data_IF_572483774500
#
_entry.id   IF_572483774500
#
_cell.length_a   1.000
_cell.length_b   1.000
_cell.length_c   1.000
_cell.angle_alpha   90.00
_cell.angle_beta   90.00
_cell.angle_gamma   90.00
#
_symmetry.space_group_name_H-M   'P 1'
#
loop_
_entity.id
_entity.type
_entity.pdbx_description
1 polymer ?
#
# COMPACT_ATOMS: atom_id res chain seq x y z
N UNK A 1 17.98 -26.31 15.69
CA UNK A 1 17.46 -26.12 13.77
C UNK A 1 17.98 -25.04 13.25
N UNK A 2 18.83 -24.93 11.95
CA UNK A 2 18.61 -23.87 11.03
C UNK A 2 17.14 -23.19 10.99
N UNK A 3 17.34 -21.78 11.48
CA UNK A 3 16.06 -20.63 10.57
C UNK A 3 15.47 -21.38 8.70
N UNK A 4 14.29 -21.53 9.29
CA UNK A 4 13.86 -21.81 7.85
C UNK A 4 12.63 -20.57 7.41
N UNK A 5 13.14 -19.97 6.51
CA UNK A 5 12.10 -19.37 5.25
C UNK A 5 12.18 -18.96 3.86
N UNK A 6 10.59 -18.86 3.46
CA UNK A 6 10.18 -18.40 2.36
C UNK A 6 10.22 -17.49 2.28
N UNK A 7 10.51 -17.10 0.85
CA UNK A 7 10.96 -15.81 0.43
C UNK A 7 9.88 -14.85 0.02
N UNK A 8 8.80 -14.49 0.04
CA UNK A 8 7.62 -13.77 -0.61
C UNK A 8 8.12 -12.32 0.12
N UNK A 9 7.49 -11.36 -1.07
CA UNK A 9 7.86 -10.17 -0.90
C UNK A 9 6.88 -9.50 -0.02
N UNK A 10 7.39 -8.68 0.77
CA UNK A 10 6.48 -8.41 1.97
C UNK A 10 5.28 -7.22 1.84
N UNK A 11 4.28 -6.70 2.28
CA UNK A 11 3.30 -5.91 1.74
C UNK A 11 2.74 -5.16 2.82
N UNK A 12 2.28 -4.40 3.27
CA UNK A 12 1.24 -3.47 4.22
C UNK A 12 0.04 -3.16 3.62
N UNK A 13 -0.90 -3.47 4.33
CA UNK A 13 -2.34 -2.85 4.04
C UNK A 13 -2.29 -1.51 4.11
N UNK A 14 -1.28 -0.63 4.51
CA UNK A 14 -1.15 0.85 4.66
C UNK A 14 -0.13 1.17 3.32
N UNK A 15 -0.06 0.47 2.47
CA UNK A 15 0.67 1.01 1.54
C UNK A 15 -0.19 1.57 0.60
N UNK A 16 0.02 2.43 -0.44
CA UNK A 16 -0.60 3.45 -1.11
C UNK A 16 -1.67 2.69 -2.15
N UNK A 17 -0.99 1.63 -2.60
CA UNK A 17 -2.19 0.94 -3.56
C UNK A 17 -2.94 -0.38 -2.36
N UNK A 18 -3.19 -0.17 -1.08
CA UNK A 18 -3.70 -0.44 -0.28
C UNK A 18 -5.35 0.15 0.58
N UNK A 19 -5.51 1.27 -0.36
CA UNK A 19 -6.40 2.85 -0.08
C UNK A 19 -7.40 2.37 1.14
N UNK A 20 -7.99 0.99 1.33
CA UNK A 20 -8.69 0.74 2.77
C UNK A 20 -8.07 0.29 3.67
N UNK A 21 -8.73 0.60 4.78
CA UNK A 21 -7.56 0.90 5.94
C UNK A 21 -7.79 -0.07 7.02
N UNK A 22 -8.99 -0.84 6.85
CA UNK A 22 -9.35 -1.79 7.97
C UNK A 22 -9.82 -3.47 7.65
N UNK A 23 -10.23 -3.34 6.49
CA UNK A 23 -10.63 -5.06 5.85
C UNK A 23 -9.45 -5.62 4.91
N UNK A 24 -8.41 -4.76 4.45
CA UNK A 24 -7.36 -5.06 3.29
C UNK A 24 -6.11 -6.16 3.88
N UNK A 25 -6.41 -6.80 4.73
CA UNK A 25 -5.20 -7.35 5.79
C UNK A 25 -5.07 -8.90 4.80
N UNK A 26 -6.52 -9.65 4.46
CA UNK A 26 -6.92 -10.77 3.72
C UNK A 26 -5.86 -10.21 2.27
N UNK A 27 -6.77 -9.82 1.23
CA UNK A 27 -6.38 -9.15 0.13
C UNK A 27 -4.45 -9.29 0.33
N UNK A 28 -4.01 -8.32 1.50
CA UNK A 28 -2.85 -8.23 1.60
C UNK A 28 -2.47 -9.40 1.70
N UNK A 29 -2.22 -10.26 2.04
CA UNK A 29 -1.79 -11.83 2.43
C UNK A 29 -2.03 -12.40 0.73
N UNK A 30 -3.05 -12.24 0.29
CA UNK A 30 -3.38 -12.69 -1.05
C UNK A 30 -2.20 -12.01 -2.21
N UNK A 31 -2.35 -10.92 -1.90
CA UNK A 31 -1.13 -10.09 -3.07
C UNK A 31 0.08 -10.11 -2.80
N UNK A 32 0.52 -10.93 -1.50
CA UNK A 32 2.14 -11.13 -1.01
C UNK A 32 2.26 -12.14 -1.48
N UNK A 33 0.92 -13.62 -1.77
CA UNK A 33 1.77 -14.62 -2.11
C UNK A 33 1.49 -14.58 -3.77
N UNK A 34 0.35 -14.12 -4.32
CA UNK A 34 0.65 -13.66 -5.92
C UNK A 34 1.98 -13.05 -6.47
N UNK A 35 2.72 -12.42 -5.64
CA UNK A 35 3.53 -10.95 -5.89
C UNK A 35 4.98 -12.65 -5.82
N UNK A 36 5.07 -13.24 -4.65
CA UNK A 36 5.67 -14.26 -4.66
C UNK A 36 5.86 -15.20 -5.92
N UNK A 37 4.31 -15.49 -6.56
CA UNK A 37 4.46 -16.37 -7.66
C UNK A 37 4.92 -15.67 -9.25
N UNK A 38 5.62 -14.11 -8.79
CA UNK A 38 5.89 -13.49 -9.85
C UNK A 38 4.00 -12.83 -10.87
N UNK A 39 3.34 -12.87 -10.17
CA UNK A 39 1.90 -12.12 -10.74
C UNK A 39 1.83 -10.38 -9.73
N UNK A 40 2.20 -9.63 -10.73
CA UNK A 40 2.18 -8.16 -10.18
C UNK A 40 0.89 -7.71 -9.96
N UNK A 41 0.26 -7.85 -8.67
CA UNK A 41 -1.33 -7.10 -8.45
C UNK A 41 -1.07 -6.35 -7.14
N UNK A 42 -1.68 -5.85 -7.23
CA UNK A 42 -2.23 -4.75 -5.64
C UNK A 42 -3.49 -5.28 -4.63
N UNK A 43 -3.29 -5.26 -3.08
CA UNK A 43 -4.73 -5.53 -2.46
C UNK A 43 -5.83 -5.11 -2.96
N UNK A 44 -5.37 -3.48 -3.69
CA UNK A 44 -7.07 -2.64 -4.23
C UNK A 44 -7.54 -3.66 -5.82
N UNK A 45 -6.50 -3.80 -6.36
CA UNK A 45 -7.16 -4.49 -8.13
C UNK A 45 -6.97 -5.92 -7.44
N UNK A 46 -7.07 -6.43 -6.33
CA UNK A 46 -7.68 -7.65 -5.69
C UNK A 46 -9.32 -7.50 -5.19
N UNK A 47 -10.02 -6.65 -5.18
CA UNK A 47 -11.38 -5.90 -4.90
C UNK A 47 -12.03 -6.21 -5.91
N UNK A 48 -11.03 -6.03 -7.41
CA UNK A 48 -12.08 -6.57 -8.87
C UNK A 48 -12.22 -8.09 -9.00
N UNK A 49 -11.59 -9.08 -8.45
CA UNK A 49 -12.03 -10.36 -8.11
C UNK A 49 -13.21 -10.70 -7.11
N UNK A 50 -13.71 -10.03 -5.83
CA UNK A 50 -14.09 -10.13 -4.73
C UNK A 50 -15.47 -9.66 -5.14
N UNK A 51 -15.99 -8.67 -6.17
CA UNK A 51 -17.17 -8.25 -6.21
C UNK A 51 -17.39 -6.39 -5.65
N UNK A 52 -18.41 -6.50 -4.77
CA UNK A 52 -18.45 -5.36 -4.11
C UNK A 52 -17.33 -5.36 -2.81
N UNK A 53 -16.57 -4.31 -2.90
CA UNK A 53 -15.65 -4.49 -1.44
C UNK A 53 -16.67 -4.48 -0.02
N UNK A 54 -16.50 -5.77 0.77
CA UNK A 54 -16.94 -5.63 1.83
C UNK A 54 -16.32 -4.92 2.77
N UNK A 55 -17.25 -4.14 3.97
CA UNK A 55 -16.41 -4.32 5.16
C UNK A 55 -15.13 -4.86 5.90
N UNK A 56 -14.91 -6.22 5.58
CA UNK A 56 -14.58 -6.87 6.01
C UNK A 56 -14.01 -8.27 4.85
N UNK A 57 -13.07 -8.45 4.18
CA UNK A 57 -12.90 -9.86 3.79
C UNK A 57 -13.13 -11.57 4.22
N UNK A 58 -13.90 -12.20 4.08
CA UNK A 58 -13.84 -13.90 4.50
C UNK A 58 -13.41 -14.20 3.33
N UNK A 59 -12.77 -15.64 4.07
CA UNK A 59 -12.21 -16.32 3.38
C UNK A 59 -13.10 -17.23 1.79
N UNK A 60 -13.94 -16.89 1.45
CA UNK A 60 -14.97 -17.00 0.16
C UNK A 60 -13.82 -15.95 -0.81
N UNK A 61 -14.17 -14.53 -0.26
CA UNK A 61 -13.48 -13.34 -0.85
C UNK A 61 -12.15 -13.60 -1.30
N UNK A 62 -11.12 -14.10 -0.29
CA UNK A 62 -9.65 -14.37 -0.66
C UNK A 62 -9.59 -15.61 -1.57
N UNK A 63 -10.34 -16.54 -1.50
CA UNK A 63 -10.96 -17.81 -2.44
C UNK A 63 -10.77 -17.32 -3.98
N UNK A 64 -11.82 -16.44 -4.09
CA UNK A 64 -12.32 -15.59 -5.45
C UNK A 64 -10.75 -14.78 -5.62
N UNK A 65 -10.21 -13.75 -4.90
CA UNK A 65 -9.13 -12.86 -4.81
C UNK A 65 -7.95 -13.95 -5.96
N UNK A 66 -7.75 -14.71 -4.93
CA UNK A 66 -6.44 -15.61 -5.68
C UNK A 66 -6.65 -16.39 -6.75
N UNK A 67 -7.77 -16.74 -7.45
CA UNK A 67 -8.05 -17.56 -7.82
C UNK A 67 -8.25 -16.23 -9.38
N UNK A 68 -9.20 -15.75 -9.29
CA UNK A 68 -9.45 -14.69 -10.35
C UNK A 68 -8.17 -14.20 -10.70
N UNK A 69 -7.35 -13.26 -10.00
CA UNK A 69 -6.35 -12.67 -10.20
C UNK A 69 -4.82 -13.82 -10.52
N UNK A 70 -4.86 -14.84 -10.62
CA UNK A 70 -3.47 -15.35 -10.43
C UNK A 70 -3.70 -17.14 -10.49
N UNK A 71 -4.59 -17.64 -10.38
CA UNK A 71 -5.26 -19.12 -10.80
C UNK A 71 -4.61 -20.24 -9.31
N UNK A 72 -4.75 -19.36 -8.22
CA UNK A 72 -4.47 -19.67 -7.37
C UNK A 72 -5.20 -20.38 -6.38
N UNK A 73 -6.06 -21.51 -5.99
CA UNK A 73 -6.20 -22.36 -5.33
C UNK A 73 -6.31 -22.32 -3.57
N UNK A 74 -6.84 -21.73 -3.28
CA UNK A 74 -6.92 -21.37 -1.75
C UNK A 74 -7.41 -22.56 -0.70
N UNK A 75 -7.02 -23.64 0.11
CA UNK A 75 -7.67 -24.67 0.56
C UNK A 75 -7.38 -24.25 1.99
N UNK A 76 -9.10 -23.87 2.52
CA UNK A 76 -9.25 -23.53 4.03
C UNK A 76 -8.72 -25.38 4.83
N UNK A 77 -7.87 -24.63 6.10
CA UNK A 77 -7.77 -25.99 6.82
C UNK A 77 -7.31 -24.95 8.44
N UNK A 78 -8.44 -26.41 9.53
CA UNK A 78 -8.11 -25.87 10.92
C UNK A 78 -7.34 -27.11 11.43
N UNK A 79 -6.99 -26.84 12.67
CA UNK A 79 -5.94 -27.88 13.01
C UNK A 79 -7.06 -28.09 14.24
N UNK A 80 -6.28 -29.29 14.82
CA UNK A 80 -7.35 -29.47 16.21
C UNK A 80 -6.80 -28.95 17.36
N UNK A 81 -5.83 -28.55 17.27
CA UNK A 81 -4.76 -28.50 18.39
C UNK A 81 -3.59 -27.48 18.47
N UNK A 82 -2.92 -27.34 19.68
CA UNK A 82 -1.92 -25.92 19.44
C UNK A 82 -0.62 -26.96 18.69
N UNK A 83 -0.30 -28.39 19.00
CA UNK A 83 0.25 -29.33 18.40
C UNK A 83 0.81 -29.47 17.20
N UNK A 84 -0.75 -30.20 17.26
CA UNK A 84 -0.87 -29.93 15.18
C UNK A 84 -0.90 -29.28 14.82
N UNK A 85 -1.19 -27.45 14.70
CA UNK A 85 -1.07 -26.35 14.64
C UNK A 85 0.35 -26.27 14.26
N UNK A 86 1.02 -26.45 14.97
CA UNK A 86 2.90 -25.98 15.42
C UNK A 86 3.66 -26.85 14.27
N UNK A 87 3.00 -28.68 14.28
CA UNK A 87 3.63 -29.34 13.29
C UNK A 87 3.52 -29.55 12.29
N UNK A 88 2.14 -28.74 11.76
CA UNK A 88 1.45 -28.64 10.44
C UNK A 88 2.27 -27.30 9.55
N UNK A 89 2.40 -26.05 10.73
CA UNK A 89 3.38 -24.99 10.33
C UNK A 89 4.54 -25.25 9.17
N UNK A 90 4.97 -25.95 11.05
CA UNK A 90 6.55 -26.49 10.79
C UNK A 90 6.57 -27.52 8.99
N UNK A 91 5.63 -28.40 8.56
CA UNK A 91 5.69 -29.16 7.73
C UNK A 91 5.63 -28.09 6.12
N UNK A 92 4.63 -27.21 6.66
CA UNK A 92 4.15 -26.38 5.36
C UNK A 92 5.74 -25.68 4.90
N UNK A 93 5.98 -25.19 5.80
CA UNK A 93 7.40 -24.55 5.56
C UNK A 93 8.56 -24.87 5.23
N UNK A 94 8.99 -26.23 5.59
CA UNK A 94 10.10 -27.46 4.98
C UNK A 94 9.32 -27.80 3.65
N UNK A 95 8.12 -27.90 3.31
CA UNK A 95 7.84 -27.98 1.56
C UNK A 95 8.00 -26.52 0.82
N UNK A 96 8.53 -25.54 1.33
CA UNK A 96 8.80 -23.95 1.29
C UNK A 96 7.33 -23.39 1.23
N UNK A 97 6.45 -24.20 1.54
CA UNK A 97 4.96 -23.52 1.43
C UNK A 97 4.46 -22.31 2.37
N UNK A 98 4.05 -21.27 1.96
CA UNK A 98 3.75 -19.99 3.04
C UNK A 98 2.67 -19.97 2.78
N UNK A 99 1.69 -19.60 4.09
CA UNK A 99 0.53 -19.88 4.04
C UNK A 99 -0.17 -18.83 4.99
N UNK A 100 -1.68 -18.36 4.52
CA UNK A 100 -2.05 -17.00 5.30
C UNK A 100 -3.34 -17.78 6.91
N UNK A 101 -2.76 -17.40 7.58
CA UNK A 101 -3.33 -17.66 9.04
C UNK A 101 -4.35 -16.51 9.22
N UNK A 102 -5.74 -16.95 9.88
CA UNK A 102 -6.64 -16.17 10.50
C UNK A 102 -6.23 -16.43 11.82
N UNK A 103 -5.65 -14.96 12.61
CA UNK A 103 -5.30 -14.70 13.99
C UNK A 103 -6.18 -13.65 14.78
N UNK A 104 -6.29 -14.08 16.05
CA UNK A 104 -7.34 -12.95 16.68
C UNK A 104 -5.77 -12.46 17.45
N UNK A 105 -5.80 -10.64 16.91
CA UNK A 105 -4.29 -10.17 17.56
C UNK A 105 -4.57 -9.49 18.86
N UNK A 106 -5.94 -9.90 19.36
CA UNK A 106 -5.36 -8.86 20.94
C UNK A 106 -4.62 -9.55 21.66
N UNK A 107 -4.24 -11.05 21.92
CA UNK A 107 -2.83 -11.37 22.55
C UNK A 107 -1.73 -10.70 22.27
N UNK A 108 -1.52 -9.88 20.88
CA UNK A 108 -0.19 -9.26 20.84
C UNK A 108 -0.43 -7.89 20.76
N UNK A 109 -1.37 -7.44 21.60
CA UNK A 109 -1.44 -5.39 21.56
C UNK A 109 0.06 -5.26 22.06
N UNK A 110 0.31 -5.73 23.34
CA UNK A 110 1.66 -5.41 24.21
C UNK A 110 2.72 -5.59 23.50
N UNK A 111 3.07 -6.88 22.72
CA UNK A 111 3.97 -7.18 21.50
C UNK A 111 4.15 -6.07 20.57
N UNK A 112 3.02 -5.90 19.44
CA UNK A 112 3.35 -5.24 18.36
C UNK A 112 2.66 -3.86 18.90
N UNK A 113 2.63 -3.28 19.91
CA UNK A 113 2.02 -1.96 19.93
C UNK A 113 0.90 -1.08 19.74
N UNK A 114 0.30 -2.22 18.88
CA UNK A 114 -1.13 -1.99 18.13
C UNK A 114 -2.37 -2.30 19.38
N UNK A 115 -3.52 -1.66 18.95
CA UNK A 115 -5.03 -1.84 19.88
C UNK A 115 -5.67 -2.67 19.41
N UNK A 116 -6.43 -2.97 18.27
CA UNK A 116 -6.66 -3.87 17.48
C UNK A 116 -6.60 -5.38 18.18
N UNK A 117 -7.93 -5.89 18.09
CA UNK A 117 -8.03 -6.79 19.44
C UNK A 117 -9.20 -8.08 18.30
N UNK A 118 -8.99 -7.65 16.74
CA UNK A 118 -10.07 -9.12 16.17
C UNK A 118 -9.25 -9.91 15.56
N UNK A 119 -9.94 -10.63 14.29
CA UNK A 119 -9.61 -11.11 13.62
C UNK A 119 -9.00 -10.66 12.83
N UNK A 120 -7.20 -11.31 12.41
CA UNK A 120 -6.27 -10.55 11.29
C UNK A 120 -6.04 -12.07 10.23
N UNK A 121 -5.68 -11.10 9.55
CA UNK A 121 -4.68 -11.96 8.06
C UNK A 121 -3.61 -11.53 8.34
N UNK A 122 -2.52 -12.96 8.51
CA UNK A 122 -1.31 -12.54 7.98
C UNK A 122 -0.74 -13.83 7.36
N UNK A 123 0.41 -13.25 6.97
CA UNK A 123 0.95 -14.56 5.85
C UNK A 123 2.30 -15.61 6.85
N UNK A 124 2.12 -16.66 6.94
CA UNK A 124 3.29 -17.63 7.68
C UNK A 124 4.38 -17.77 6.43
N UNK A 125 5.36 -17.21 7.17
CA UNK A 125 6.63 -17.34 6.20
C UNK A 125 8.09 -18.15 6.93
N UNK A 126 8.21 -18.63 8.00
CA UNK A 126 9.30 -19.42 8.22
C UNK A 126 9.04 -19.90 9.67
N UNK A 127 9.52 -20.57 10.46
CA UNK A 127 10.25 -20.77 12.07
C UNK A 127 11.69 -21.06 12.33
N UNK A 128 11.97 -20.80 13.60
CA UNK A 128 13.27 -21.48 14.21
C UNK A 128 12.58 -22.32 15.14
N UNK A 129 13.62 -23.12 15.85
CA UNK A 129 13.06 -23.98 16.77
C UNK A 129 12.13 -23.41 18.13
N UNK A 130 12.65 -22.24 18.26
CA UNK A 130 11.38 -21.02 19.47
C UNK A 130 10.83 -19.88 18.64
N UNK A 131 10.84 -20.00 17.08
CA UNK A 131 9.77 -18.64 16.72
C UNK A 131 9.20 -19.11 15.65
N UNK A 132 8.01 -18.04 15.50
CA UNK A 132 7.51 -18.07 13.86
C UNK A 132 7.87 -17.08 13.36
N UNK A 133 8.04 -16.91 12.12
CA UNK A 133 8.21 -15.62 11.41
C UNK A 133 6.91 -15.45 11.10
N UNK A 134 6.46 -14.16 10.38
CA UNK A 134 5.35 -14.05 9.52
C UNK A 134 5.32 -12.77 8.45
N UNK A 135 4.73 -12.76 7.69
CA UNK A 135 4.50 -11.09 7.17
C UNK A 135 3.49 -10.86 7.79
N UNK A 136 3.39 -9.64 8.59
CA UNK A 136 2.06 -9.12 9.55
C UNK A 136 1.82 -7.68 8.25
N UNK A 137 0.48 -7.55 7.72
CA UNK A 137 0.29 -6.35 6.99
C UNK A 137 -0.33 -5.32 7.61
N UNK A 138 -0.58 -5.72 9.16
CA UNK A 138 -1.05 -4.31 9.99
C UNK A 138 -0.03 -3.55 10.14
N UNK A 139 0.79 -3.64 9.77
CA UNK A 139 2.39 -2.43 10.50
C UNK A 139 2.08 -1.32 9.02
N UNK A 140 1.95 -0.27 10.03
CA UNK A 140 1.80 0.91 9.22
C UNK A 140 1.21 2.44 10.22
N UNK A 141 0.13 2.50 10.46
CA UNK A 141 -0.47 3.73 11.13
C UNK A 141 0.53 3.93 12.47
N UNK A 142 0.60 2.90 12.90
CA UNK A 142 1.52 3.10 14.46
C UNK A 142 3.01 2.76 14.58
N UNK A 143 3.79 2.47 13.49
CA UNK A 143 4.87 1.66 13.64
C UNK A 143 5.18 1.57 12.34
N UNK A 144 7.10 1.46 12.05
CA UNK A 144 7.11 1.47 10.26
C UNK A 144 6.79 0.18 9.81
N UNK A 145 6.39 0.55 8.92
CA UNK A 145 5.74 -1.01 7.70
C UNK A 145 6.60 -2.00 7.61
N UNK A 146 7.96 -1.92 7.67
CA UNK A 146 9.15 -2.86 7.53
C UNK A 146 9.31 -3.47 8.46
N UNK A 147 8.44 -3.67 9.64
CA UNK A 147 8.52 -4.02 10.74
C UNK A 147 7.23 -5.18 10.63
N UNK A 148 6.51 -5.40 9.86
CA UNK A 148 6.01 -6.53 9.58
C UNK A 148 6.45 -8.00 8.78
N UNK A 149 7.58 -7.29 8.22
CA UNK A 149 7.94 -8.08 7.63
C UNK A 149 9.41 -8.80 8.47
N UNK A 150 9.17 -10.54 7.81
CA UNK A 150 9.56 -11.47 8.82
C UNK A 150 9.42 -11.20 10.22
N UNK A 151 8.33 -10.59 11.13
CA UNK A 151 8.18 -10.12 12.45
C UNK A 151 7.96 -11.46 13.09
N UNK A 152 8.42 -11.69 14.42
CA UNK A 152 8.72 -12.68 14.56
C UNK A 152 7.94 -12.78 16.25
N UNK A 153 7.13 -14.00 15.92
CA UNK A 153 6.48 -14.30 17.45
C UNK A 153 7.38 -15.41 17.91
N UNK A 154 7.51 -15.77 19.46
CA UNK A 154 7.93 -16.89 19.74
C UNK A 154 6.31 -17.87 19.72
N UNK A 155 7.22 -19.58 19.66
CA UNK A 155 5.70 -20.67 19.39
C UNK A 155 5.00 -20.09 20.21
N UNK A 156 4.84 -19.68 21.28
CA UNK A 156 3.53 -19.58 22.50
C UNK A 156 3.05 -18.48 22.18
N UNK A 157 3.57 -17.31 21.76
CA UNK A 157 2.88 -15.81 21.44
C UNK A 157 2.12 -16.24 20.04
N UNK A 158 2.94 -16.59 19.15
CA UNK A 158 1.93 -16.85 17.94
C UNK A 158 0.44 -18.01 18.07
N UNK A 159 0.73 -18.95 18.47
CA UNK A 159 -0.18 -20.02 19.08
C UNK A 159 -1.18 -19.87 20.03
N UNK A 160 -0.73 -18.47 21.28
CA UNK A 160 -2.14 -17.38 21.90
C UNK A 160 -2.91 -16.84 20.52
N UNK A 161 -2.40 -16.14 19.67
CA UNK A 161 -3.27 -15.45 18.95
C UNK A 161 -3.78 -16.11 17.89
N UNK A 162 -3.35 -17.16 17.26
CA UNK A 162 -3.36 -18.42 16.29
C UNK A 162 -4.71 -19.00 16.89
N UNK A 163 -4.76 -19.47 17.89
CA UNK A 163 -5.91 -20.30 18.50
C UNK A 163 -6.34 -19.34 19.89
N UNK A 164 -6.78 -18.26 19.48
CA UNK A 164 -7.28 -17.32 20.34
C UNK A 164 -8.19 -16.52 20.36
N UNK A 165 -9.09 -16.90 19.40
CA UNK A 165 -11.06 -16.98 19.64
C UNK A 165 -11.49 -17.78 20.29
N UNK A 166 -12.55 -17.39 20.73
CA UNK A 166 -13.52 -17.40 21.47
C UNK A 166 -14.41 -18.65 20.42
N UNK A 167 -15.33 -19.67 21.09
CA UNK A 167 -16.01 -20.67 20.35
C UNK A 167 -17.19 -19.82 19.43
N UNK A 168 -17.48 -18.44 20.15
CA UNK A 168 -18.50 -17.70 18.98
C UNK A 168 -17.89 -16.87 17.76
N UNK A 169 -16.82 -16.80 18.28
CA UNK A 169 -15.94 -16.07 16.79
C UNK A 169 -15.26 -16.90 15.44
N UNK A 170 -14.42 -16.41 15.01
CA UNK A 170 -13.92 -17.35 14.21
C UNK A 170 -12.94 -19.14 14.87
N UNK A 171 -12.88 -19.87 13.62
CA UNK A 171 -12.37 -21.14 14.44
C UNK A 171 -11.25 -20.86 14.21
N UNK A 172 -10.69 -21.55 15.80
CA UNK A 172 -9.07 -21.82 15.97
C UNK A 172 -8.13 -22.44 15.06
N UNK A 173 -7.03 -21.80 15.21
CA UNK A 173 -6.33 -22.56 14.08
C UNK A 173 -6.49 -22.67 12.23
N UNK A 174 -7.40 -22.00 12.00
CA UNK A 174 -7.85 -21.89 10.80
C UNK A 174 -6.56 -21.26 10.03
N UNK A 175 -6.41 -21.56 8.90
CA UNK A 175 -5.88 -20.43 7.33
C UNK A 175 -6.25 -21.17 6.21
N UNK A 176 -5.09 -20.67 5.16
CA UNK A 176 -5.63 -20.65 3.78
C UNK A 176 -4.29 -21.45 3.42
N UNK A 177 -4.25 -22.57 2.57
CA UNK A 177 -3.20 -23.24 1.98
C UNK A 177 -3.10 -23.01 0.94
N UNK A 178 -2.01 -22.48 0.20
CA UNK A 178 -2.05 -22.46 -1.61
C UNK A 178 -1.99 -23.62 -1.87
N UNK A 179 -2.68 -23.84 -3.26
CA UNK A 179 -1.81 -24.95 -3.89
C UNK A 179 -0.89 -24.78 -4.92
N UNK A 180 0.09 -25.66 -4.33
CA UNK A 180 1.82 -25.04 -4.60
C UNK A 180 2.02 -26.36 -6.00
N UNK A 181 1.09 -26.85 -6.24
CA UNK A 181 1.19 -27.43 -7.30
C UNK A 181 2.03 -26.66 -8.62
N UNK A 182 2.32 -25.69 -8.69
CA UNK A 182 3.25 -24.96 -9.41
C UNK A 182 4.10 -24.06 -8.24
N UNK A 183 5.81 -24.58 -8.80
CA UNK A 183 6.81 -24.09 -7.49
C UNK A 183 6.80 -22.43 -7.77
N UNK A 184 6.46 -22.02 -6.24
CA UNK A 184 7.52 -20.86 -6.10
C UNK A 184 8.55 -21.03 -6.96
N UNK A 185 8.64 -20.28 -8.32
CA UNK A 185 10.72 -20.43 -8.25
C UNK A 185 11.59 -20.29 -7.40
N UNK A 186 12.28 -21.84 -6.98
CA UNK A 186 12.71 -22.05 -6.34
C UNK A 186 14.29 -21.00 -6.82
N UNK A 187 14.68 -19.85 -5.71
CA UNK A 187 15.46 -18.66 -5.46
C UNK A 187 15.63 -18.37 -7.29
N UNK A 188 14.98 -17.40 -7.54
CA UNK A 188 15.88 -16.03 -8.68
C UNK A 188 17.40 -16.52 -8.36
N UNK A 189 17.99 -17.19 -9.34
CA UNK A 189 19.31 -17.71 -9.27
C UNK A 189 20.10 -16.29 -8.35
N UNK A 190 21.10 -16.51 -7.63
CA UNK A 190 21.08 -15.30 -6.87
C UNK A 190 21.59 -14.07 -7.72
N UNK A 191 21.31 -12.82 -7.55
CA UNK A 191 22.12 -12.14 -7.81
C UNK A 191 23.37 -11.87 -7.13
N UNK A 192 23.85 -11.66 -8.36
CA UNK A 192 25.10 -12.09 -7.95
C UNK A 192 25.24 -11.01 -6.81
N UNK A 193 25.87 -12.10 -5.39
CA UNK A 193 26.66 -11.69 -4.03
C UNK A 193 26.69 -10.53 -4.30
N UNK A 194 26.61 -9.30 -3.09
CA UNK A 194 26.26 -7.75 -2.91
C UNK A 194 27.77 -8.18 -2.47
N UNK A 195 28.66 -7.68 -3.52
CA UNK A 195 30.14 -7.38 -3.15
C UNK A 195 30.32 -7.25 -1.66
N UNK A 196 31.11 -7.32 -0.15
CA UNK A 196 30.99 -7.20 0.66
C UNK A 196 31.00 -5.63 0.89
N UNK A 197 30.48 -5.76 1.81
CA UNK A 197 29.61 -4.61 2.12
C UNK A 197 30.05 -3.01 1.75
N UNK A 198 29.83 -2.87 0.29
CA UNK A 198 30.15 -2.00 -0.44
C UNK A 198 29.11 -0.52 -0.06
N UNK A 199 29.24 -0.39 0.87
CA UNK A 199 28.84 1.06 1.39
C UNK A 199 27.66 1.82 0.57
N UNK A 200 26.12 2.11 0.61
CA UNK A 200 25.55 2.30 -0.32
C UNK A 200 26.42 3.66 -1.39
N UNK A 201 26.52 3.72 -2.62
CA UNK A 201 26.82 4.85 -2.95
C UNK A 201 26.40 6.23 -3.18
N UNK A 202 26.67 7.30 -2.51
CA UNK A 202 26.19 8.48 -2.81
C UNK A 202 24.67 8.94 -3.46
N UNK A 203 24.37 8.95 -4.74
CA UNK A 203 23.65 8.18 -5.01
C UNK A 203 22.74 7.28 -4.68
N UNK A 204 22.47 6.83 -4.36
CA UNK A 204 21.67 5.43 -3.81
C UNK A 204 21.69 6.22 -1.89
N UNK A 205 22.37 6.41 -1.24
CA UNK A 205 21.88 7.24 -0.03
C UNK A 205 20.86 8.43 -0.12
N UNK A 206 21.49 8.95 -1.29
CA UNK A 206 20.70 10.34 -1.87
C UNK A 206 19.27 10.02 -1.94
N UNK A 207 18.81 9.14 -3.01
CA UNK A 207 17.65 8.51 -3.17
C UNK A 207 17.12 8.10 -1.93
N UNK A 208 17.58 7.06 -1.16
CA UNK A 208 16.83 6.94 0.01
C UNK A 208 16.76 7.64 1.12
N UNK A 209 17.04 9.00 1.08
CA UNK A 209 17.04 9.76 1.95
C UNK A 209 15.86 11.05 1.59
N UNK A 210 16.02 11.03 -0.01
CA UNK A 210 14.81 11.62 -0.38
C UNK A 210 13.69 11.00 -0.21
N UNK A 211 13.52 9.97 -0.51
CA UNK A 211 12.13 9.24 -0.05
C UNK A 211 12.00 8.86 1.03
N UNK A 212 12.82 9.18 1.79
CA UNK A 212 12.53 9.14 3.45
C UNK A 212 12.23 10.27 3.95
N UNK A 213 12.27 11.75 3.56
CA UNK A 213 11.91 13.21 3.72
C UNK A 213 10.66 13.47 3.06
N UNK A 214 10.32 12.81 2.19
CA UNK A 214 9.04 12.70 1.13
C UNK A 214 8.12 11.69 2.16
N UNK A 215 8.03 10.15 2.53
CA UNK A 215 7.72 9.42 3.24
C UNK A 215 6.88 10.16 4.62
N UNK A 216 7.90 10.96 5.47
CA UNK A 216 7.65 11.13 6.53
C UNK A 216 7.34 12.40 6.67
N UNK A 217 7.30 13.52 5.83
CA UNK A 217 7.05 15.03 5.80
C UNK A 217 6.16 14.81 4.66
N UNK A 218 4.46 14.77 5.17
CA UNK A 218 3.53 15.05 4.42
C UNK A 218 3.26 16.36 4.12
N UNK A 219 3.78 17.38 4.42
CA UNK A 219 3.96 18.47 3.64
C UNK A 219 4.70 18.54 2.76
N UNK A 220 6.35 18.15 2.60
CA UNK A 220 6.97 18.48 1.48
C UNK A 220 6.75 17.08 0.22
N UNK A 221 5.33 16.02 0.68
CA UNK A 221 4.39 15.41 -0.22
C UNK A 221 3.46 15.98 -0.88
N UNK A 222 3.10 16.72 0.14
CA UNK A 222 1.66 17.80 -0.65
C UNK A 222 2.03 18.80 -1.10
N UNK A 223 3.10 19.51 -1.26
CA UNK A 223 4.07 20.28 -1.81
C UNK A 223 4.50 20.45 -3.09
N UNK A 224 5.14 18.69 -3.47
CA UNK A 224 5.63 18.06 -4.70
C UNK A 224 4.63 17.86 -5.81
N UNK A 225 2.98 17.04 -4.78
CA UNK A 225 2.29 16.83 -6.06
C UNK A 225 1.42 18.22 -6.28
N UNK A 226 1.24 18.92 -5.47
CA UNK A 226 0.77 20.45 -6.13
C UNK A 226 1.45 21.03 -7.14
N UNK A 227 2.88 21.14 -6.99
CA UNK A 227 4.13 21.55 -7.77
C UNK A 227 3.42 20.78 -9.43
N UNK A 228 3.62 19.19 -9.26
CA UNK A 228 3.86 18.86 -10.39
C UNK A 228 2.51 18.94 -11.04
N UNK A 229 1.27 19.48 -10.49
CA UNK A 229 -0.10 19.49 -11.07
C UNK A 229 -0.11 21.26 -11.31
N UNK A 230 0.80 22.07 -10.73
CA UNK A 230 0.64 23.21 -11.06
C UNK A 230 1.65 22.97 -12.63
N UNK A 231 2.66 22.90 -12.79
CA UNK A 231 3.28 22.10 -13.75
C UNK A 231 2.67 22.15 -15.21
N UNK A 232 1.79 21.13 -14.75
CA UNK A 232 0.66 20.21 -15.70
C UNK A 232 1.19 19.18 -15.96
N UNK A 233 2.29 18.41 -14.97
CA UNK A 233 2.71 16.76 -15.98
C UNK A 233 1.92 15.76 -14.71
N UNK A 234 2.04 14.65 -15.34
CA UNK A 234 1.41 13.52 -14.56
C UNK A 234 1.85 13.66 -13.19
N UNK A 235 1.09 12.86 -11.84
CA UNK A 235 1.30 12.51 -11.05
C UNK A 235 2.71 11.90 -10.95
N UNK A 236 3.69 12.40 -10.37
CA UNK A 236 5.08 11.82 -9.68
C UNK A 236 5.07 10.60 -9.17
N UNK A 237 5.69 9.45 -9.13
CA UNK A 237 5.96 8.07 -8.42
C UNK A 237 7.31 8.77 -7.41
N UNK A 238 6.84 9.32 -5.88
CA UNK A 238 7.76 10.04 -5.37
C UNK A 238 8.13 8.45 -4.43
N UNK A 239 7.85 7.05 -4.64
CA UNK A 239 8.13 5.97 -4.62
C UNK A 239 9.50 5.26 -5.30
N UNK A 240 9.28 5.72 -6.42
CA UNK A 240 10.60 6.41 -7.29
C UNK A 240 11.48 6.89 -6.29
N UNK A 241 12.89 6.49 -5.84
CA UNK A 241 14.29 7.39 -5.62
C UNK A 241 14.59 8.04 -6.13
N UNK A 242 15.27 8.30 -7.58
CA UNK A 242 15.21 9.07 -8.63
C UNK A 242 14.45 10.48 -8.82
N UNK A 243 12.92 9.74 -8.55
CA UNK A 243 12.04 10.93 -9.00
C UNK A 243 11.99 11.93 -7.97
N UNK A 244 11.63 11.13 -6.64
CA UNK A 244 11.76 11.93 -5.16
C UNK A 244 12.69 13.22 -5.42
N UNK A 245 14.43 12.53 -5.73
CA UNK A 245 15.36 13.53 -5.59
C UNK A 245 15.35 14.77 -6.53
N UNK A 246 14.89 14.36 -7.84
CA UNK A 246 14.07 15.16 -8.97
C UNK A 246 13.31 16.15 -8.31
N UNK A 247 12.01 15.60 -7.74
CA UNK A 247 10.90 16.60 -7.48
C UNK A 247 11.38 17.56 -6.04
N UNK A 248 12.07 16.79 -5.08
CA UNK A 248 12.37 17.62 -3.79
C UNK A 248 13.90 18.86 -4.60
N UNK A 249 14.67 18.80 -5.20
CA UNK A 249 15.38 19.82 -6.01
C UNK A 249 14.75 20.92 -6.53
N UNK A 250 13.60 19.87 -7.50
CA UNK A 250 12.76 21.25 -8.25
C UNK A 250 11.86 21.62 -7.09
N UNK A 251 11.34 21.47 -6.03
CA UNK A 251 10.28 22.15 -5.43
C UNK A 251 10.30 23.99 -4.50
N UNK A 252 11.70 23.91 -4.38
CA UNK A 252 12.18 25.33 -4.31
C UNK A 252 10.94 25.92 -3.24
N UNK A 253 10.69 27.39 -2.77
CA UNK A 253 9.97 27.58 -1.94
C UNK A 253 8.79 27.15 -1.87
N UNK A 254 8.07 26.58 -3.28
CA UNK A 254 6.91 26.45 -3.71
C UNK A 254 5.70 25.94 -2.69
N UNK A 255 4.59 26.53 -2.34
CA UNK A 255 3.79 25.77 -0.48
C UNK A 255 4.36 26.10 0.70
N UNK A 256 5.73 26.83 0.40
CA UNK A 256 6.33 27.18 1.98
C UNK A 256 5.33 27.92 2.42
N UNK A 257 4.61 29.10 1.38
CA UNK A 257 3.38 29.88 1.80
C UNK A 257 2.63 29.66 1.20
N UNK A 258 1.59 29.90 1.98
CA UNK A 258 -0.22 30.04 1.50
C UNK A 258 -1.16 30.52 1.70
N UNK A 259 -1.92 31.28 0.94
CA UNK A 259 -3.10 32.10 1.14
C UNK A 259 -4.14 31.27 1.66
N UNK A 260 -4.92 31.57 3.00
CA UNK A 260 -5.68 30.85 3.05
C UNK A 260 -6.94 31.87 2.40
N UNK A 261 -7.79 30.94 2.11
CA UNK A 261 -9.10 31.55 1.03
C UNK A 261 -10.50 31.03 1.73
N UNK A 262 -11.59 31.53 2.36
CA UNK A 262 -12.59 31.07 2.31
C UNK A 262 -13.76 30.97 0.88
N UNK A 263 -14.45 30.12 0.78
CA UNK A 263 -14.77 29.92 -0.53
C UNK A 263 -16.35 30.72 -0.26
N UNK A 264 -16.92 31.28 -1.55
CA UNK A 264 -17.77 32.03 -1.16
C UNK A 264 -19.05 31.83 -2.66
N UNK A 265 -20.06 31.86 -2.39
CA UNK A 265 -21.15 31.85 -3.73
C UNK A 265 -20.32 32.21 -4.74
N UNK A 266 -20.10 31.43 -5.82
CA UNK A 266 -19.23 31.82 -7.48
C UNK A 266 -18.17 31.17 -7.28
N UNK A 267 -17.03 30.67 -5.93
CA UNK A 267 -16.14 30.14 -6.44
C UNK A 267 -15.91 28.92 -7.06
N UNK A 268 -14.90 29.21 -8.34
CA UNK A 268 -14.52 27.83 -8.81
C UNK A 268 -13.28 27.57 -8.54
N UNK A 269 -12.51 26.22 -8.77
CA UNK A 269 -11.29 26.28 -8.52
C UNK A 269 -10.35 26.96 -9.60
N UNK A 270 -10.94 26.83 -11.22
CA UNK A 270 -10.50 27.86 -12.31
C UNK A 270 -10.71 29.22 -11.80
N UNK A 271 -11.60 29.78 -11.15
CA UNK A 271 -11.29 31.08 -10.95
C UNK A 271 -10.32 31.36 -9.80
N UNK A 272 -10.47 30.60 -8.35
CA UNK A 272 -9.33 30.69 -7.77
C UNK A 272 -7.89 30.73 -8.49
N UNK A 273 -7.49 29.45 -9.25
CA UNK A 273 -6.44 29.57 -10.06
C UNK A 273 -5.95 30.71 -10.71
N UNK A 274 -6.95 31.42 -11.68
CA UNK A 274 -6.96 32.90 -12.50
C UNK A 274 -6.56 33.80 -11.21
N UNK A 275 -7.09 33.88 -10.08
CA UNK A 275 -6.96 34.89 -9.32
C UNK A 275 -5.62 34.65 -8.56
N UNK A 276 -5.17 33.26 -8.21
CA UNK A 276 -3.97 33.56 -7.23
C UNK A 276 -2.52 33.36 -8.50
N UNK A 277 -3.25 32.59 -9.67
CA UNK A 277 -2.01 31.90 -10.18
C UNK A 277 -1.97 32.99 -11.70
N UNK A 278 -2.59 33.90 -11.83
CA UNK A 278 -3.08 34.11 -13.50
C UNK A 278 -3.33 33.50 -14.63
N UNK A 279 -3.82 31.90 -14.00
CA UNK A 279 -3.85 31.09 -15.22
C UNK A 279 -4.96 30.38 -14.28
N UNK A 280 -6.41 29.93 -15.38
CA UNK A 280 -7.18 28.89 -14.96
C UNK A 280 -7.03 27.59 -15.11
N UNK A 281 -5.91 27.33 -15.55
CA UNK A 281 -5.54 25.54 -15.82
C UNK A 281 -5.01 25.59 -15.17
N UNK A 282 -4.22 26.01 -13.63
CA UNK A 282 -3.23 25.43 -12.89
C UNK A 282 -4.24 24.99 -11.79
N UNK A 283 -5.37 25.25 -11.76
CA UNK A 283 -6.29 25.14 -10.42
C UNK A 283 -6.25 23.52 -10.14
N UNK A 284 -5.90 22.97 -10.42
CA UNK A 284 -5.32 20.95 -9.67
C UNK A 284 -4.01 21.16 -8.87
N UNK A 285 -3.39 22.19 -9.25
CA UNK A 285 -2.46 22.50 -7.73
C UNK A 285 -3.08 23.02 -6.85
N UNK A 286 -4.40 23.70 -6.47
CA UNK A 286 -4.80 23.72 -5.38
C UNK A 286 -5.80 22.64 -4.75
N UNK A 287 -6.33 22.13 -5.83
CA UNK A 287 -7.00 20.92 -5.49
C UNK A 287 -5.88 19.92 -4.65
N UNK A 288 -4.50 19.05 -5.47
CA UNK A 288 -4.10 19.05 -4.83
C UNK A 288 -3.60 19.41 -3.45
N UNK A 289 -3.37 20.35 -3.15
CA UNK A 289 -2.62 20.60 -2.15
C UNK A 289 -3.59 20.77 -1.34
N UNK A 290 -4.92 20.60 -1.09
CA UNK A 290 -6.12 20.27 -0.38
C UNK A 290 -6.05 19.61 -0.14
N UNK A 291 -5.90 17.97 -0.79
CA UNK A 291 -6.36 16.97 -0.29
C UNK A 291 -7.73 16.66 -0.76
N UNK A 292 -8.44 17.39 -1.55
CA UNK A 292 -9.45 17.40 -2.74
C UNK A 292 -10.05 16.21 -3.62
N UNK A 293 -10.37 14.95 -3.48
CA UNK A 293 -10.47 14.26 -5.00
C UNK A 293 -11.92 14.85 -5.65
N UNK A 294 -12.77 15.60 -5.55
CA UNK A 294 -13.67 16.43 -6.16
C UNK A 294 -13.56 18.04 -6.25
N UNK A 295 -14.05 18.18 -7.50
CA UNK A 295 -13.74 19.67 -8.30
C UNK A 295 -14.99 20.51 -7.82
N UNK A 296 -15.66 19.94 -7.21
CA UNK A 296 -16.92 20.74 -6.17
C UNK A 296 -16.12 21.56 -5.14
N UNK A 297 -16.40 22.83 -4.84
CA UNK A 297 -16.05 23.45 -3.97
C UNK A 297 -17.25 24.07 -3.60
N UNK A 298 -17.63 24.33 -2.02
CA UNK A 298 -18.46 24.62 -0.40
C UNK A 298 -18.41 25.33 -0.05
N UNK A 299 -19.53 26.28 0.00
CA UNK A 299 -19.52 27.87 0.28
C UNK A 299 -19.09 27.55 1.89
N UNK A 300 -18.51 28.29 2.58
CA UNK A 300 -17.56 28.55 3.90
C UNK A 300 -16.48 27.56 4.05
N UNK A 301 -15.93 26.66 3.03
CA UNK A 301 -14.57 25.55 2.43
C UNK A 301 -13.45 26.69 2.66
N UNK A 302 -12.65 26.39 3.71
CA UNK A 302 -11.58 26.67 3.62
C UNK A 302 -10.44 26.22 3.03
N UNK A 303 -9.76 27.19 1.81
CA UNK A 303 -8.95 26.07 1.17
C UNK A 303 -7.18 27.12 1.56
N UNK A 304 -6.30 26.07 1.77
CA UNK A 304 -4.98 26.79 1.19
C UNK A 304 -4.54 26.84 0.02
N UNK A 305 -3.93 28.36 -0.36
CA UNK A 305 -3.58 28.41 -1.71
C UNK A 305 -1.61 28.45 -1.52
N UNK A 306 -1.02 27.26 -2.47
CA UNK A 306 0.24 27.49 -2.42
C UNK A 306 0.95 28.21 -3.12
N UNK A 307 0.98 29.13 -2.60
CA UNK A 307 2.03 30.49 -3.55
C UNK A 307 3.51 29.99 -4.55
N UNK A 308 3.38 30.29 -5.56
CA UNK A 308 4.66 30.25 -6.19
C UNK A 308 5.94 31.11 -5.27
N UNK A 309 6.89 30.77 -5.22
CA UNK A 309 8.29 31.69 -4.74
C UNK A 309 7.85 33.21 -5.50
N UNK A 310 8.36 34.31 -4.52
CA UNK A 310 8.47 35.63 -5.29
C UNK A 310 9.43 35.56 -6.28
N UNK A 311 8.77 35.83 -7.63
CA UNK A 311 10.03 35.87 -8.60
C UNK A 311 10.29 34.99 -9.65
N UNK A 312 8.74 33.87 -10.02
CA UNK A 312 8.24 32.81 -10.58
C UNK A 312 7.72 33.40 -11.35
N UNK A 313 6.78 34.24 -11.43
CA UNK A 313 6.13 35.34 -12.41
C UNK A 313 6.39 35.79 -13.88
N UNK A 314 7.99 35.24 -14.05
CA UNK A 314 8.58 35.44 -15.29
C UNK A 314 9.29 34.24 -15.89
N UNK A 315 8.60 33.40 -16.41
CA UNK A 315 9.42 32.32 -17.59
C UNK A 315 7.81 31.86 -18.42
N UNK A 316 8.06 32.58 -19.19
CA UNK A 316 7.18 31.97 -20.39
C UNK A 316 5.78 31.99 -20.30
N UNK A 317 5.13 31.99 -21.43
CA UNK A 317 3.53 31.82 -21.71
C UNK A 317 3.10 30.76 -23.72
N UNK A 318 2.68 30.73 -23.96
CA UNK A 318 1.54 29.70 -23.62
C UNK A 318 2.34 28.54 -23.94
N UNK A 319 2.11 27.28 -23.24
CA UNK A 319 2.68 25.99 -23.85
C UNK A 319 0.97 24.95 -23.85
N UNK A 320 0.82 24.84 -24.78
CA UNK A 320 -0.09 24.30 -25.33
C UNK A 320 -1.17 23.27 -24.29
N UNK A 321 -2.22 23.45 -24.70
CA UNK A 321 -3.85 22.53 -24.67
C UNK A 321 -3.18 21.14 -24.90
N UNK A 322 -3.36 19.97 -23.68
CA UNK A 322 -3.64 18.65 -24.01
C UNK A 322 -4.14 18.25 -25.48
N UNK A 323 -3.04 17.72 -26.13
CA UNK A 323 -3.83 16.51 -27.51
C UNK A 323 -5.12 15.97 -26.73
N UNK A 324 -5.95 16.83 -27.36
CA UNK A 324 -7.36 16.28 -27.86
C UNK A 324 -7.49 14.49 -28.71
N UNK A 325 -8.07 13.26 -27.76
CA UNK A 325 -8.22 12.13 -28.56
C UNK A 325 -8.75 12.61 -29.50
N UNK A 326 -9.10 11.71 -30.71
CA UNK A 326 -10.05 11.93 -31.15
C UNK A 326 -11.21 11.54 -30.91
N UNK A 327 -12.62 11.85 -31.09
CA UNK A 327 -13.89 11.38 -30.39
C UNK A 327 -14.22 10.16 -31.19
N UNK A 328 -14.45 9.14 -30.64
CA UNK A 328 -14.74 7.79 -31.56
C UNK A 328 -16.15 7.70 -31.21
N UNK A 329 -16.89 8.24 -32.64
CA UNK A 329 -18.74 8.13 -32.13
C UNK A 329 -18.89 6.30 -32.41
N UNK A 330 -19.38 6.06 -31.15
CA UNK A 330 -19.72 4.93 -31.71
C UNK A 330 -21.46 5.16 -31.37
N UNK A 331 -22.24 4.93 -32.52
CA UNK A 331 -23.38 5.23 -32.17
C UNK A 331 -24.27 4.33 -30.97
N UNK A 332 -25.60 5.10 -30.59
CA UNK A 332 -25.93 3.92 -28.92
C UNK A 332 -27.00 3.09 -29.76
N UNK A 333 -27.20 1.78 -28.94
CA UNK A 333 -27.72 0.43 -29.60
C UNK A 333 -29.27 1.30 -29.39
N UNK A 334 -30.53 1.03 -30.16
CA UNK A 334 -31.70 1.01 -30.33
C UNK A 334 -32.18 0.55 -28.92
N UNK A 335 -33.21 0.71 -28.21
CA UNK A 335 -34.04 -0.38 -27.71
C UNK A 335 -34.50 -1.19 -28.42
N UNK A 336 -35.14 -2.27 -27.55
CA UNK A 336 -35.58 -3.22 -27.83
C UNK A 336 -37.41 -2.86 -27.60
#
# INVERSE_FOLDING_TARGET
MSEKKVRIPYRSQWDKDAEDHSGDCGPTCVAMLLNGKRVAITPDELYSYIGVRPKFTYIPDLKNAAWGAGQLNLTYKAYANRQQALHELRQNIDAGHAFIALAKYEPWIKLTGNQFKFGHFLLVTGYDDDHVFVHDPLFGLWAQRSRGEFFRFTNKQFLDGWGGFDYTENQNFGCLIPDYSYPFVAAAQPEPEPEPDTEPTEAEKEAQNALNAVAVDGELRRRILSLAAYEGVAEPNLADGETAVYWLNHLGDWGKQVEVHKVVPGNTYSGLSRRYYGDSMRWRAIQVYNNKPDTQLYVGQRLEIPLPAAGQDQADGPRTAAIAYPKVNAPRPQPI
#
